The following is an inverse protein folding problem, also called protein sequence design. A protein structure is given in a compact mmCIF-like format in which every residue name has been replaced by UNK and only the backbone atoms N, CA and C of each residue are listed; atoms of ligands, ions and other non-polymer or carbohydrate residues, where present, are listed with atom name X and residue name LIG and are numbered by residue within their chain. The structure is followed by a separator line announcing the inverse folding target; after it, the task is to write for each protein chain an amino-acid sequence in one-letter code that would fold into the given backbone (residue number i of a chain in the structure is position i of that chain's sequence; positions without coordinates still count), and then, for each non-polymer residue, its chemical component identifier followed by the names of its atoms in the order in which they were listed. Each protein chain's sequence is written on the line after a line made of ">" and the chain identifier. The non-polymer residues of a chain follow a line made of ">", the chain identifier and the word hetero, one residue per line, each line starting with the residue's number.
data_IF_871305823285
#
_entry.id   IF_871305823285
#
_cell.length_a   1.000
_cell.length_b   1.000
_cell.length_c   1.000
_cell.angle_alpha   90.00
_cell.angle_beta   90.00
_cell.angle_gamma   90.00
#
_symmetry.space_group_name_H-M   'P 1'
#
loop_
_entity.id
_entity.type
_entity.pdbx_description
1 polymer ?
#
# COMPACT_ATOMS: atom_id res chain seq x y z
N UNK A 1 13.54 -1.16 -21.69
CA UNK A 1 12.98 -2.40 -22.11
C UNK A 1 12.12 -2.88 -20.53
N UNK A 2 10.95 -3.56 -20.30
CA UNK A 2 9.58 -3.32 -19.29
C UNK A 2 10.04 -4.51 -18.89
N UNK A 3 10.41 -4.33 -17.31
CA UNK A 3 10.19 -5.35 -16.23
C UNK A 3 9.11 -6.38 -15.96
N UNK A 4 8.84 -7.34 -16.21
CA UNK A 4 7.77 -8.45 -15.94
C UNK A 4 7.73 -8.43 -14.50
N UNK A 5 6.31 -7.56 -13.91
CA UNK A 5 6.11 -7.76 -12.17
C UNK A 5 5.56 -9.14 -12.10
N UNK A 6 5.17 -9.72 -12.68
CA UNK A 6 4.64 -11.05 -12.84
C UNK A 6 5.49 -12.24 -12.08
N UNK A 7 6.77 -12.07 -12.58
CA UNK A 7 8.12 -12.85 -12.16
C UNK A 7 8.54 -12.53 -10.81
N UNK A 8 8.31 -11.61 -10.12
CA UNK A 8 8.80 -11.01 -9.12
C UNK A 8 8.13 -11.09 -7.59
N UNK A 9 8.83 -11.55 -6.17
CA UNK A 9 8.27 -11.60 -5.48
C UNK A 9 7.48 -10.64 -4.77
N UNK A 10 6.63 -10.22 -3.64
CA UNK A 10 6.41 -9.22 -3.10
C UNK A 10 7.31 -8.87 -1.94
N UNK A 11 7.91 -7.80 -1.86
CA UNK A 11 8.87 -7.47 -0.28
C UNK A 11 8.13 -7.68 0.97
N UNK A 12 6.90 -7.23 0.82
CA UNK A 12 5.86 -7.47 2.30
C UNK A 12 4.83 -8.50 1.83
N UNK A 13 5.32 -9.90 2.43
CA UNK A 13 3.89 -10.85 1.20
C UNK A 13 2.84 -10.47 2.45
N UNK A 14 3.08 -10.16 3.37
CA UNK A 14 2.04 -10.10 4.44
C UNK A 14 1.34 -8.75 4.40
N UNK A 15 1.18 -8.08 3.44
CA UNK A 15 0.83 -6.77 3.52
C UNK A 15 0.12 -6.89 2.50
N UNK A 16 0.83 -7.13 0.89
CA UNK A 16 0.31 -6.81 -0.65
C UNK A 16 0.17 -7.97 -1.23
N UNK A 17 -0.53 -7.97 -2.27
CA UNK A 17 0.09 -9.32 -3.37
C UNK A 17 -0.46 -8.51 -4.73
N UNK A 18 0.39 -9.41 -5.75
CA UNK A 18 0.22 -8.63 -7.06
C UNK A 18 -1.67 -9.16 -7.46
N UNK A 19 -2.48 -7.92 -8.07
CA UNK A 19 -3.50 -8.27 -8.79
C UNK A 19 -4.04 -9.08 -10.02
N UNK A 20 -4.82 -9.55 -10.36
CA UNK A 20 -4.60 -9.93 -11.54
C UNK A 20 -4.64 -9.22 -12.92
N UNK A 21 -4.20 -8.03 -12.87
CA UNK A 21 -3.85 -7.54 -14.23
C UNK A 21 -1.97 -7.25 -13.90
N UNK A 22 -1.63 -8.11 -13.22
CA UNK A 22 -0.28 -7.88 -13.15
C UNK A 22 0.77 -7.00 -12.83
N UNK A 23 0.11 -5.63 -12.71
CA UNK A 23 0.62 -4.56 -12.55
C UNK A 23 0.19 -3.99 -11.28
N UNK A 24 -1.27 -3.89 -10.66
CA UNK A 24 -1.80 -3.50 -9.84
C UNK A 24 -1.71 -4.04 -8.43
N UNK A 25 -1.98 -3.75 -7.10
CA UNK A 25 -1.34 -4.46 -6.02
C UNK A 25 -3.26 -4.53 -5.06
N UNK A 26 -3.67 -5.62 -4.63
CA UNK A 26 -4.45 -5.95 -3.81
C UNK A 26 -3.63 -6.32 -2.07
N UNK A 27 -4.10 -5.07 -1.19
CA UNK A 27 -4.48 -5.42 -0.06
C UNK A 27 -4.60 -6.59 0.73
N UNK A 28 -4.09 -7.05 1.78
CA UNK A 28 -4.61 -8.36 2.64
C UNK A 28 -4.86 -7.90 3.93
N UNK A 29 -6.22 -7.84 4.15
CA UNK A 29 -6.69 -7.84 5.33
C UNK A 29 -7.08 -8.87 6.68
N UNK A 30 -7.49 -9.14 8.04
CA UNK A 30 -7.82 -9.86 8.28
C UNK A 30 -9.72 -9.51 8.79
N UNK A 31 -10.22 -10.31 8.69
CA UNK A 31 -12.19 -10.37 9.14
C UNK A 31 -12.14 -10.39 10.19
N UNK A 32 -12.06 -10.01 11.44
CA UNK A 32 -12.21 -10.00 12.83
C UNK A 32 -13.73 -11.26 12.79
N UNK A 33 -13.54 -11.89 13.52
CA UNK A 33 -14.69 -12.93 14.04
C UNK A 33 -15.61 -12.46 14.56
N UNK A 34 -15.63 -11.72 15.69
CA UNK A 34 -16.21 -10.37 16.25
C UNK A 34 -16.76 -9.51 16.01
N UNK A 35 -16.07 -8.26 15.62
CA UNK A 35 -16.97 -7.30 14.97
C UNK A 35 -17.01 -7.47 13.76
N UNK A 36 -16.50 -8.30 12.87
CA UNK A 36 -16.74 -8.27 11.53
C UNK A 36 -16.04 -7.38 10.62
N UNK A 37 -15.22 -6.34 11.70
CA UNK A 37 -14.71 -5.32 10.76
C UNK A 37 -13.47 -6.05 10.01
N UNK A 38 -12.68 -5.03 9.55
CA UNK A 38 -10.80 -5.18 8.81
C UNK A 38 -10.18 -4.72 9.68
N UNK A 39 -8.82 -5.53 9.70
CA UNK A 39 -7.51 -4.69 10.15
C UNK A 39 -6.44 -5.14 9.40
N UNK A 40 -5.70 -4.29 9.57
CA UNK A 40 -4.39 -4.29 8.46
C UNK A 40 -3.43 -3.77 9.05
N UNK A 41 -2.37 -4.29 8.91
CA UNK A 41 -1.68 -5.41 8.42
C UNK A 41 -2.89 -6.53 9.09
N UNK A 42 -3.10 -7.78 8.31
CA UNK A 42 -3.71 -9.02 8.61
C UNK A 42 -3.07 -9.78 9.52
N UNK A 43 -1.49 -9.87 9.54
CA UNK A 43 -0.83 -10.82 10.66
C UNK A 43 -0.99 -10.06 12.34
N UNK A 44 -1.45 -8.88 12.22
CA UNK A 44 -1.60 -8.12 13.61
C UNK A 44 -1.90 -8.86 14.44
N UNK A 45 -1.30 -9.13 15.56
CA UNK A 45 -2.11 -9.70 16.84
C UNK A 45 -3.56 -9.66 17.21
N UNK A 46 -3.90 -8.59 17.10
CA UNK A 46 -5.41 -8.47 17.91
C UNK A 46 -5.77 -7.79 16.86
N UNK A 47 -7.52 -7.62 16.72
CA UNK A 47 -8.32 -6.63 15.93
C UNK A 47 -7.98 -4.68 16.33
N UNK A 48 -7.85 -4.03 15.04
CA UNK A 48 -7.58 -2.86 15.56
C UNK A 48 -9.24 -2.22 16.15
N UNK A 49 -10.04 -3.02 16.05
CA UNK A 49 -11.57 -2.07 16.36
C UNK A 49 -11.84 -2.37 17.77
N UNK A 50 -11.91 -4.07 17.73
CA UNK A 50 -12.30 -4.99 19.35
C UNK A 50 -11.57 -5.48 20.37
N UNK A 51 -10.13 -5.43 19.83
CA UNK A 51 -9.03 -6.03 20.29
C UNK A 51 -8.61 -7.38 20.31
N UNK A 52 -9.75 -8.06 20.11
CA UNK A 52 -9.87 -9.71 20.14
C UNK A 52 -8.77 -10.54 19.31
N UNK A 53 -7.93 -11.37 19.26
CA UNK A 53 -7.25 -12.50 18.56
C UNK A 53 -8.07 -12.54 17.26
N UNK A 54 -6.85 -12.37 16.17
CA UNK A 54 -7.19 -12.48 14.54
C UNK A 54 -6.37 -13.51 14.25
N UNK A 55 -5.39 -14.12 14.51
CA UNK A 55 -5.01 -15.34 13.79
C UNK A 55 -5.94 -16.52 13.34
N UNK A 56 -7.02 -16.72 14.15
CA UNK A 56 -7.84 -17.86 13.02
C UNK A 56 -8.79 -16.96 12.34
N UNK A 57 -8.68 -15.64 12.34
CA UNK A 57 -9.90 -14.47 11.16
C UNK A 57 -9.21 -14.89 9.38
N UNK A 58 -10.21 -15.18 9.12
CA UNK A 58 -10.45 -15.22 7.29
C UNK A 58 -9.57 -13.98 6.98
N UNK A 59 -8.54 -14.20 6.18
CA UNK A 59 -7.89 -13.07 5.35
C UNK A 59 -8.53 -12.48 3.94
N UNK A 60 -8.87 -11.65 3.58
CA UNK A 60 -9.15 -11.20 2.22
C UNK A 60 -8.63 -10.21 1.57
N UNK A 61 -8.73 -9.88 0.41
CA UNK A 61 -7.87 -8.87 -0.54
C UNK A 61 -8.90 -8.16 -0.69
N UNK A 62 -8.56 -7.06 -0.92
CA UNK A 62 -9.30 -5.66 -1.53
C UNK A 62 -8.01 -5.10 -2.68
N UNK A 63 -8.93 -4.28 -3.41
CA UNK A 63 -8.53 -3.35 -4.34
C UNK A 63 -7.44 -2.45 -3.66
N UNK A 64 -6.19 -1.86 -4.21
CA UNK A 64 -5.55 -0.98 -3.31
C UNK A 64 -5.71 0.51 -4.12
N UNK A 65 -6.63 0.88 -3.54
CA UNK A 65 -7.30 2.18 -3.74
C UNK A 65 -7.95 2.93 -2.67
N UNK A 66 -7.32 3.93 -2.44
CA UNK A 66 -7.43 4.66 -1.45
C UNK A 66 -7.82 6.94 -1.70
N UNK A 67 -7.71 7.51 -0.60
CA UNK A 67 -7.93 8.36 -0.55
C UNK A 67 -7.02 9.22 0.11
N UNK A 68 -6.30 10.31 -0.99
CA UNK A 68 -4.87 10.94 -0.70
C UNK A 68 -5.72 12.13 0.97
N UNK A 69 -4.96 11.64 2.25
CA UNK A 69 -5.15 13.03 3.00
C UNK A 69 -4.10 13.49 3.65
N UNK A 70 -2.99 13.35 3.47
CA UNK A 70 -2.13 14.17 3.63
C UNK A 70 -0.72 13.95 3.11
N UNK A 71 0.26 14.83 2.61
CA UNK A 71 1.51 14.07 1.80
C UNK A 71 2.39 15.54 2.15
N UNK A 72 3.52 14.93 2.04
CA UNK A 72 4.71 15.56 1.64
C UNK A 72 5.61 15.31 1.31
N UNK A 73 6.55 16.22 0.97
CA UNK A 73 7.64 15.95 -0.03
C UNK A 73 9.04 16.32 0.79
N UNK A 74 9.64 14.90 0.78
CA UNK A 74 10.82 14.89 1.35
C UNK A 74 12.61 15.08 0.64
N UNK A 75 13.24 16.49 0.81
CA UNK A 75 14.25 16.60 0.05
C UNK A 75 15.43 16.37 0.42
N UNK A 76 15.45 15.86 1.47
CA UNK A 76 16.66 15.19 2.35
C UNK A 76 16.69 13.93 2.41
N UNK A 77 17.81 12.67 1.58
CA UNK A 77 17.45 11.04 2.57
C UNK A 77 18.02 10.97 3.60
N UNK A 78 16.99 10.44 3.64
CA UNK A 78 16.77 9.84 5.30
C UNK A 78 18.04 8.77 5.54
N UNK A 79 18.04 7.80 4.34
CA UNK A 79 18.87 6.64 4.26
C UNK A 79 20.07 6.65 2.86
N UNK A 80 20.53 6.14 2.69
CA UNK A 80 21.56 5.84 1.30
C UNK A 80 20.61 5.39 0.52
N UNK A 81 19.72 4.50 0.07
CA UNK A 81 19.12 4.23 -0.85
C UNK A 81 17.52 4.90 -1.20
N UNK A 82 17.53 5.97 0.10
CA UNK A 82 16.42 6.72 -0.50
C UNK A 82 16.55 7.71 -2.00
N UNK A 83 15.68 7.80 -2.74
CA UNK A 83 15.49 8.75 -3.37
C UNK A 83 14.98 10.04 -3.47
N UNK A 84 15.30 11.21 -3.82
CA UNK A 84 14.69 12.36 -3.13
C UNK A 84 14.71 13.79 -4.43
N UNK A 85 13.44 14.02 -5.11
CA UNK A 85 12.65 14.19 -3.73
C UNK A 85 11.75 12.91 -4.00
N UNK A 86 11.03 12.58 -2.55
CA UNK A 86 10.23 11.46 -2.48
C UNK A 86 9.32 12.33 -1.86
N UNK A 87 7.54 11.68 -2.51
CA UNK A 87 6.52 11.84 -2.00
C UNK A 87 6.13 10.74 -1.22
N UNK A 88 5.51 11.19 -0.14
CA UNK A 88 5.15 10.29 1.27
C UNK A 88 3.74 10.75 1.56
N UNK A 89 2.74 9.98 1.09
CA UNK A 89 1.31 10.29 1.86
C UNK A 89 1.14 9.26 3.18
N UNK A 90 -0.15 9.85 3.38
CA UNK A 90 -1.22 8.96 4.31
C UNK A 90 -2.72 8.95 3.49
N UNK A 91 -2.63 7.32 3.00
CA UNK A 91 -3.57 7.15 2.16
C UNK A 91 -5.22 6.33 2.79
N UNK A 92 -6.39 7.02 2.51
CA UNK A 92 -7.04 5.93 3.20
C UNK A 92 -7.64 4.93 2.83
N UNK A 93 -7.53 3.56 3.06
CA UNK A 93 -7.64 2.84 2.57
C UNK A 93 -9.05 2.45 2.45
N UNK A 94 -9.80 1.17 3.57
CA UNK A 94 -10.70 0.83 4.03
C UNK A 94 -10.97 1.04 5.25
N UNK A 95 -12.34 1.47 5.92
CA UNK A 95 -13.18 1.56 7.12
C UNK A 95 -12.01 2.05 8.10
N UNK A 96 -11.62 3.43 7.79
CA UNK A 96 -10.92 3.77 8.86
C UNK A 96 -9.54 3.71 8.65
N UNK A 97 -9.01 2.73 7.94
CA UNK A 97 -7.66 2.36 7.78
C UNK A 97 -6.40 2.97 7.42
N UNK A 98 -5.68 3.82 7.72
CA UNK A 98 -5.01 4.84 7.13
C UNK A 98 -3.44 4.08 6.56
N UNK A 99 -2.91 4.15 5.20
CA UNK A 99 -1.58 3.71 5.05
C UNK A 99 -0.88 4.86 4.42
N UNK A 100 0.66 5.17 5.37
CA UNK A 100 1.76 5.65 4.61
C UNK A 100 2.14 4.89 3.72
N UNK A 101 2.62 6.06 2.44
CA UNK A 101 3.35 5.50 1.56
C UNK A 101 3.77 6.18 0.55
N UNK A 102 4.80 6.00 -0.52
CA UNK A 102 5.24 6.71 -1.53
C UNK A 102 4.37 6.76 -2.81
N UNK A 103 4.15 7.95 -3.29
CA UNK A 103 3.40 8.80 -4.40
C UNK A 103 4.33 9.16 -5.57
N UNK A 104 4.09 7.95 -6.55
CA UNK A 104 4.59 8.18 -7.59
C UNK A 104 4.13 9.50 -8.87
N UNK A 105 4.45 10.49 -9.01
CA UNK A 105 4.27 11.45 -10.00
C UNK A 105 5.77 12.48 -10.02
N UNK A 106 5.55 13.09 -11.07
CA UNK A 106 6.28 13.81 -11.64
C UNK A 106 6.79 15.12 -10.48
N UNK A 107 5.73 15.76 -10.18
CA UNK A 107 5.82 16.96 -9.26
C UNK A 107 4.10 16.88 -8.41
N UNK A 108 4.54 17.26 -6.83
CA UNK A 108 3.51 17.13 -6.07
C UNK A 108 2.25 18.21 -6.88
N UNK A 109 2.39 18.98 -7.46
CA UNK A 109 1.18 19.82 -7.61
C UNK A 109 0.36 19.15 -8.28
N UNK A 110 0.38 17.71 -8.87
CA UNK A 110 -0.34 16.73 -9.60
C UNK A 110 -1.42 16.40 -8.21
N UNK A 111 -1.02 16.85 -7.09
CA UNK A 111 -1.57 16.48 -5.94
C UNK A 111 -2.58 17.45 -5.68
N UNK A 112 -3.54 16.13 -4.67
CA UNK A 112 -4.85 17.36 -4.50
C UNK A 112 -5.41 16.43 -3.40
N UNK A 113 -5.51 17.17 -2.09
CA UNK A 113 -5.87 16.05 -1.11
C UNK A 113 -7.68 15.82 -1.03
N UNK A 114 -7.92 14.50 -1.05
CA UNK A 114 -9.49 13.97 -1.16
C UNK A 114 -8.99 13.21 -2.42
N UNK A 115 -8.17 12.95 -3.44
CA UNK A 115 -8.04 12.26 -4.86
C UNK A 115 -7.95 11.42 -4.62
N UNK A 116 -8.28 10.53 -5.31
CA UNK A 116 -8.05 8.53 -5.40
C UNK A 116 -7.31 7.98 -6.09
N UNK A 117 -6.10 7.78 -5.62
CA UNK A 117 -5.02 6.81 -6.04
C UNK A 117 -5.16 5.48 -5.67
N UNK A 118 -4.18 4.72 -6.79
CA UNK A 118 -3.95 3.46 -6.51
C UNK A 118 -2.80 2.69 -6.55
N UNK A 119 -3.23 1.25 -5.73
CA UNK A 119 -1.48 0.64 -5.73
C UNK A 119 -1.05 0.48 -6.87
N UNK A 120 0.04 0.40 -7.03
CA UNK A 120 0.63 0.02 -8.20
C UNK A 120 1.75 -1.00 -7.77
N UNK A 121 2.50 -2.18 -8.33
CA UNK A 121 4.09 -2.76 -8.22
C UNK A 121 4.70 -1.90 -9.05
N UNK A 122 6.18 -1.85 -7.96
CA UNK A 122 7.17 -1.17 -8.75
C UNK A 122 8.26 -2.30 -8.25
N UNK A 123 9.40 -2.22 -9.47
CA UNK A 123 10.41 -3.43 -8.82
C UNK A 123 11.36 -2.51 -8.54
N UNK A 124 12.43 -3.31 -7.24
CA UNK A 124 13.45 -2.52 -6.93
C UNK A 124 14.21 -2.47 -8.00
N UNK A 125 15.40 -1.61 -7.88
CA UNK A 125 16.59 -1.79 -8.42
C UNK A 125 17.29 -3.01 -8.93
N UNK A 126 17.31 -3.96 -7.77
CA UNK A 126 18.00 -5.07 -7.75
C UNK A 126 16.95 -6.43 -8.63
N UNK A 127 16.06 -5.86 -8.89
CA UNK A 127 15.02 -6.74 -10.12
C UNK A 127 14.42 -8.07 -9.33
N UNK A 128 14.37 -7.97 -7.88
CA UNK A 128 14.35 -9.17 -7.43
C UNK A 128 12.72 -9.74 -6.08
N UNK A 129 12.39 -8.27 -6.44
CA UNK A 129 10.73 -7.91 -5.47
C UNK A 129 10.56 -6.81 -6.27
N UNK A 130 9.14 -6.54 -5.83
CA UNK A 130 8.52 -5.64 -6.11
C UNK A 130 7.84 -4.79 -4.92
N UNK A 131 7.60 -4.00 -4.80
CA UNK A 131 7.17 -3.28 -3.57
C UNK A 131 5.74 -2.17 -4.10
N UNK A 132 5.19 -1.50 -2.96
CA UNK A 132 3.68 -1.07 -3.70
C UNK A 132 4.33 0.77 -3.66
N UNK A 133 3.68 1.16 -4.36
CA UNK A 133 3.67 2.96 -4.70
C UNK A 133 2.41 3.18 -5.14
N UNK A 134 1.92 4.28 -5.28
CA UNK A 134 1.00 5.06 -5.33
C UNK A 134 0.67 5.88 -6.80
N UNK A 135 -0.19 5.82 -7.24
CA UNK A 135 -0.43 6.45 -8.23
C UNK A 135 -1.75 7.03 -8.44
N UNK A 136 -1.77 8.57 -9.17
CA UNK A 136 -3.21 8.70 -9.31
C UNK A 136 -4.23 7.91 -10.47
N UNK A 137 -5.28 7.18 -9.12
CA UNK A 137 -6.30 6.89 -9.66
C UNK A 137 -7.29 7.68 -10.58
N UNK A 138 -7.01 7.31 -12.23
CA UNK A 138 -8.12 7.65 -13.12
C UNK A 138 -9.32 7.54 -13.01
#
# INVERSE_FOLDING_TARGET
>A
MTIQITGLKPLKPTLYQLADDGNSIDFIYASCNSCRRLTFPANAPGCMRCGLPIDTAEKLTRKGIGTLMEFVTVHVALTQDMEVPCIIGDILLEDGIIEEGVISVPDESILALGMSLKAVASPLQDETAYTCRFTPNP
#
